data_IF_294097174296
#
_entry.id   IF_294097174296
#
_cell.length_a   1.000
_cell.length_b   1.000
_cell.length_c   1.000
_cell.angle_alpha   90.00
_cell.angle_beta   90.00
_cell.angle_gamma   90.00
#
_symmetry.space_group_name_H-M   'P 1'
#
loop_
_entity.id
_entity.type
_entity.pdbx_description
1 polymer ?
#
# COMPACT_ATOMS: atom_id res chain seq x y z
N UNK A 1 -10.66 -11.16 -76.37
CA UNK A 1 -11.90 -11.56 -76.42
C UNK A 1 -11.97 -12.95 -75.39
N UNK A 2 -13.63 -12.57 -74.49
CA UNK A 2 -13.94 -13.69 -73.78
C UNK A 2 -15.04 -13.95 -73.76
N UNK A 3 -14.90 -15.92 -74.04
CA UNK A 3 -16.74 -16.08 -74.32
C UNK A 3 -17.30 -16.21 -73.10
N UNK A 4 -18.66 -15.44 -72.56
CA UNK A 4 -19.72 -16.12 -72.01
C UNK A 4 -19.91 -18.09 -71.49
N UNK A 5 -20.83 -18.04 -70.59
CA UNK A 5 -21.11 -19.68 -70.52
C UNK A 5 -22.54 -19.46 -71.60
N UNK A 6 -22.76 -18.73 -72.37
CA UNK A 6 -23.45 -19.27 -73.77
C UNK A 6 -22.84 -19.42 -74.92
N UNK A 7 -21.73 -19.49 -74.79
CA UNK A 7 -20.53 -19.26 -76.01
C UNK A 7 -20.31 -18.01 -77.05
N UNK A 8 -20.78 -17.27 -76.43
CA UNK A 8 -21.27 -15.83 -77.57
C UNK A 8 -19.29 -15.06 -76.41
N UNK A 9 -18.53 -14.84 -77.87
CA UNK A 9 -17.60 -14.02 -77.71
C UNK A 9 -17.40 -12.87 -77.90
N UNK A 10 -17.32 -11.79 -76.93
CA UNK A 10 -17.00 -10.35 -76.49
C UNK A 10 -15.59 -9.74 -77.35
N UNK A 11 -15.18 -9.12 -77.92
CA UNK A 11 -13.92 -8.74 -78.07
C UNK A 11 -13.94 -7.38 -77.17
N UNK A 12 -12.67 -6.71 -76.56
CA UNK A 12 -12.87 -5.27 -76.23
C UNK A 12 -13.12 -4.53 -77.14
N UNK A 13 -13.11 -4.78 -78.17
CA UNK A 13 -12.89 -3.74 -79.75
C UNK A 13 -14.58 -4.27 -80.13
N UNK A 14 -15.69 -4.00 -79.55
CA UNK A 14 -16.99 -3.73 -80.40
C UNK A 14 -17.52 -4.58 -81.53
N UNK A 15 -16.59 -6.19 -81.60
CA UNK A 15 -17.09 -6.73 -83.01
C UNK A 15 -17.77 -8.00 -82.35
N UNK A 16 -19.22 -8.81 -82.63
CA UNK A 16 -20.08 -9.32 -82.10
C UNK A 16 -19.39 -10.75 -83.45
N UNK A 17 -18.61 -11.53 -83.14
CA UNK A 17 -18.41 -12.92 -84.41
C UNK A 17 -18.83 -14.30 -83.73
N UNK A 18 -19.39 -14.83 -85.15
CA UNK A 18 -19.63 -16.52 -85.00
C UNK A 18 -18.66 -17.20 -85.08
N UNK A 19 -18.26 -17.73 -84.03
CA UNK A 19 -17.29 -18.97 -83.97
C UNK A 19 -17.05 -19.97 -85.05
N UNK A 20 -17.90 -20.12 -86.42
CA UNK A 20 -17.75 -21.18 -86.82
C UNK A 20 -16.88 -21.15 -88.34
N UNK A 21 -16.57 -20.13 -88.76
CA UNK A 21 -15.42 -19.82 -90.36
C UNK A 21 -14.27 -19.37 -90.54
N UNK A 22 -13.31 -19.34 -89.04
CA UNK A 22 -12.46 -19.16 -89.51
C UNK A 22 -10.86 -19.86 -88.06
N UNK A 23 -10.79 -21.15 -88.35
CA UNK A 23 -10.04 -21.97 -87.77
C UNK A 23 -8.74 -22.33 -88.11
N UNK A 24 -8.36 -21.94 -89.25
CA UNK A 24 -6.89 -22.57 -89.44
C UNK A 24 -5.58 -21.51 -89.38
N UNK A 25 -5.40 -19.92 -88.73
CA UNK A 25 -4.60 -19.20 -89.44
C UNK A 25 -4.08 -18.60 -87.80
N UNK A 26 -4.69 -18.78 -86.82
CA UNK A 26 -4.21 -18.18 -85.79
C UNK A 26 -4.33 -19.17 -84.41
N UNK A 27 -3.55 -19.78 -83.35
CA UNK A 27 -3.68 -20.54 -82.17
C UNK A 27 -4.37 -19.03 -81.16
N UNK A 28 -5.56 -19.78 -80.97
CA UNK A 28 -5.96 -18.52 -79.98
C UNK A 28 -6.04 -19.60 -78.42
N UNK A 29 -5.66 -18.87 -77.32
CA UNK A 29 -5.92 -19.33 -76.10
C UNK A 29 -7.53 -18.58 -75.67
N UNK A 30 -7.79 -19.53 -75.01
CA UNK A 30 -9.36 -19.58 -74.61
C UNK A 30 -9.23 -19.64 -72.77
N UNK A 31 -9.22 -18.41 -72.76
CA UNK A 31 -9.44 -18.16 -70.95
C UNK A 31 -10.75 -18.60 -70.25
N UNK A 32 -11.36 -19.38 -69.60
CA UNK A 32 -12.69 -19.46 -69.08
C UNK A 32 -12.71 -18.96 -67.43
N UNK A 33 -12.94 -18.05 -67.02
CA UNK A 33 -13.29 -17.63 -65.66
C UNK A 33 -14.79 -17.67 -65.40
N UNK A 34 -14.78 -18.12 -64.34
CA UNK A 34 -16.10 -18.39 -63.07
C UNK A 34 -16.26 -17.18 -62.50
N UNK A 35 -17.59 -16.55 -62.72
CA UNK A 35 -17.96 -15.44 -62.59
C UNK A 35 -19.17 -15.49 -61.29
N UNK A 36 -19.30 -17.17 -60.70
CA UNK A 36 -19.78 -17.36 -59.37
C UNK A 36 -19.91 -16.61 -58.33
N UNK A 37 -20.71 -16.67 -57.44
CA UNK A 37 -19.84 -16.46 -55.90
C UNK A 37 -19.20 -16.74 -55.18
N UNK A 38 -18.30 -16.83 -55.10
CA UNK A 38 -16.88 -17.68 -54.10
C UNK A 38 -16.89 -16.76 -52.69
N UNK A 39 -17.05 -17.88 -51.09
CA UNK A 39 -16.88 -17.59 -50.15
C UNK A 39 -15.35 -18.52 -50.00
N UNK A 40 -14.84 -18.10 -49.14
CA UNK A 40 -13.45 -18.44 -48.77
C UNK A 40 -13.24 -18.26 -47.51
N UNK A 41 -12.61 -18.79 -46.52
CA UNK A 41 -11.98 -18.86 -45.33
C UNK A 41 -10.53 -18.65 -45.22
N UNK A 42 -10.13 -17.62 -44.33
CA UNK A 42 -8.31 -17.13 -44.43
C UNK A 42 -8.24 -17.22 -43.21
N UNK A 43 -7.15 -17.80 -42.29
CA UNK A 43 -6.29 -17.65 -40.90
C UNK A 43 -5.55 -16.57 -41.49
N UNK A 44 -5.26 -15.80 -40.93
CA UNK A 44 -4.05 -14.53 -40.47
C UNK A 44 -3.35 -14.92 -39.60
N UNK A 45 -2.14 -15.49 -39.24
CA UNK A 45 -1.89 -15.60 -37.95
C UNK A 45 -0.20 -15.03 -37.61
N UNK A 46 -0.18 -14.83 -36.46
CA UNK A 46 1.61 -14.13 -35.90
C UNK A 46 1.80 -13.17 -36.06
N UNK A 47 3.09 -12.95 -36.86
CA UNK A 47 4.01 -11.75 -37.51
C UNK A 47 3.29 -10.55 -38.24
N UNK A 48 1.98 -11.25 -39.06
CA UNK A 48 1.55 -10.51 -39.73
C UNK A 48 0.42 -9.30 -39.52
N UNK A 49 -0.03 -9.31 -38.38
CA UNK A 49 -1.13 -7.86 -37.99
C UNK A 49 0.02 -7.81 -36.19
N UNK A 50 0.69 -6.91 -36.79
CA UNK A 50 1.26 -6.54 -35.17
C UNK A 50 0.30 -4.70 -34.54
N UNK A 51 0.03 -4.95 -33.42
CA UNK A 51 -0.87 -4.14 -32.60
C UNK A 51 0.24 -2.78 -32.41
N UNK A 52 -0.25 -1.81 -31.94
CA UNK A 52 0.15 -0.30 -31.92
C UNK A 52 1.50 -0.14 -31.60
N UNK A 53 1.78 -0.95 -30.39
CA UNK A 53 3.24 -1.19 -29.36
C UNK A 53 4.35 -1.99 -30.07
N UNK A 54 4.02 -2.52 -30.92
CA UNK A 54 4.43 -4.01 -31.33
C UNK A 54 5.11 -5.02 -30.84
N UNK A 55 4.30 -5.36 -29.28
CA UNK A 55 4.55 -5.87 -28.42
C UNK A 55 4.15 -6.93 -28.75
N UNK A 56 2.49 -7.13 -28.81
CA UNK A 56 2.38 -8.31 -29.25
C UNK A 56 1.49 -8.55 -30.57
N UNK A 57 0.98 -10.03 -31.14
CA UNK A 57 0.07 -9.80 -32.20
C UNK A 57 -1.39 -10.60 -32.17
N UNK A 58 -2.03 -10.11 -33.39
CA UNK A 58 -3.39 -10.80 -33.71
C UNK A 58 -3.42 -11.97 -34.43
N UNK A 59 -4.22 -12.71 -34.13
CA UNK A 59 -4.17 -13.83 -34.62
C UNK A 59 -5.65 -13.46 -35.77
N UNK A 60 -6.14 -13.42 -37.27
CA UNK A 60 -7.40 -13.10 -37.92
C UNK A 60 -8.24 -13.98 -38.21
N UNK A 61 -9.11 -14.01 -38.27
CA UNK A 61 -9.87 -15.55 -39.28
C UNK A 61 -10.85 -14.53 -39.89
N UNK A 62 -10.32 -14.29 -41.39
CA UNK A 62 -11.31 -13.99 -42.10
C UNK A 62 -12.32 -14.70 -42.79
N UNK A 63 -13.37 -14.14 -42.75
CA UNK A 63 -14.65 -15.09 -43.61
C UNK A 63 -14.90 -13.90 -45.31
N UNK A 64 -14.28 -13.90 -46.57
CA UNK A 64 -14.75 -13.27 -47.64
C UNK A 64 -14.98 -14.07 -48.63
N UNK A 65 -16.33 -13.45 -49.35
CA UNK A 65 -17.24 -13.23 -50.01
C UNK A 65 -16.73 -12.29 -51.71
N UNK A 66 -16.45 -13.41 -52.27
CA UNK A 66 -16.38 -12.21 -53.63
C UNK A 66 -16.71 -12.79 -55.19
N UNK A 67 -16.91 -12.43 -56.02
CA UNK A 67 -17.38 -12.68 -57.21
C UNK A 67 -16.48 -12.05 -58.33
N UNK A 68 -16.46 -12.68 -59.64
CA UNK A 68 -15.79 -11.26 -60.48
C UNK A 68 -16.75 -10.77 -61.48
N UNK A 69 -16.43 -9.62 -61.28
CA UNK A 69 -17.53 -8.35 -61.83
C UNK A 69 -16.92 -8.09 -63.22
N UNK A 70 -15.37 -7.80 -63.57
CA UNK A 70 -14.97 -7.88 -65.29
C UNK A 70 -13.84 -9.18 -65.28
N UNK A 71 -14.56 -10.04 -65.85
CA UNK A 71 -13.32 -11.08 -66.36
C UNK A 71 -11.90 -10.88 -68.05
N UNK A 72 -12.87 -9.48 -68.29
CA UNK A 72 -11.29 -8.76 -69.17
C UNK A 72 -9.83 -8.54 -68.53
N UNK A 73 -10.26 -7.61 -66.88
CA UNK A 73 -9.11 -6.88 -66.70
C UNK A 73 -8.94 -8.45 -65.47
N UNK A 74 -9.31 -9.69 -65.47
CA UNK A 74 -8.78 -10.54 -64.65
C UNK A 74 -7.66 -10.96 -65.54
N UNK A 75 -8.48 -11.42 -66.88
CA UNK A 75 -7.09 -12.05 -68.07
C UNK A 75 -6.14 -11.11 -68.37
N UNK A 76 -6.23 -10.01 -68.52
CA UNK A 76 -5.25 -8.29 -68.79
C UNK A 76 -4.18 -8.21 -67.90
N UNK A 77 -5.01 -8.61 -66.64
CA UNK A 77 -3.72 -8.66 -66.01
C UNK A 77 -3.31 -9.76 -65.08
N UNK A 78 -3.30 -10.95 -66.19
CA UNK A 78 -2.76 -12.02 -65.68
C UNK A 78 -3.46 -12.90 -64.10
N UNK A 79 -4.42 -12.85 -64.17
CA UNK A 79 -4.54 -13.18 -62.57
C UNK A 79 -4.78 -14.70 -62.35
N UNK A 80 -3.68 -15.47 -61.93
CA UNK A 80 -4.11 -16.82 -61.48
C UNK A 80 -4.61 -17.09 -60.70
N UNK A 81 -4.61 -16.44 -59.67
CA UNK A 81 -5.49 -16.60 -58.50
C UNK A 81 -5.85 -15.64 -57.69
N UNK A 82 -6.99 -14.98 -57.90
CA UNK A 82 -8.28 -14.03 -57.65
C UNK A 82 -8.43 -13.71 -55.88
N UNK A 83 -8.15 -14.89 -55.47
CA UNK A 83 -8.17 -14.69 -53.47
C UNK A 83 -6.75 -14.69 -53.14
N UNK A 84 -5.54 -14.45 -53.84
CA UNK A 84 -4.39 -13.94 -53.28
C UNK A 84 -4.60 -12.66 -53.83
N UNK A 85 -4.66 -11.76 -54.52
CA UNK A 85 -5.02 -10.50 -54.97
C UNK A 85 -5.95 -9.61 -53.66
N UNK A 86 -6.86 -10.56 -53.45
CA UNK A 86 -8.29 -10.63 -52.44
C UNK A 86 -7.39 -10.37 -50.80
N UNK A 87 -7.19 -11.32 -50.81
CA UNK A 87 -6.08 -11.27 -49.36
C UNK A 87 -5.21 -10.77 -49.24
N UNK A 88 -4.73 -10.27 -50.04
CA UNK A 88 -3.55 -9.16 -49.76
C UNK A 88 -3.71 -7.51 -49.31
N UNK A 89 -5.05 -7.45 -50.28
CA UNK A 89 -5.99 -6.17 -50.21
C UNK A 89 -6.07 -6.07 -48.72
N UNK A 90 -7.05 -6.67 -48.63
CA UNK A 90 -7.51 -7.76 -47.32
C UNK A 90 -7.31 -7.74 -45.69
N UNK A 91 -5.94 -7.79 -46.08
CA UNK A 91 -4.54 -8.12 -45.08
C UNK A 91 -3.91 -7.04 -45.03
N UNK A 92 -3.74 -6.10 -46.11
CA UNK A 92 -3.01 -4.88 -45.87
C UNK A 92 -4.32 -3.55 -45.32
N UNK A 93 -5.73 -3.41 -45.12
CA UNK A 93 -6.31 -2.84 -44.63
C UNK A 93 -6.80 -3.41 -43.50
N UNK A 94 -6.66 -4.00 -42.86
CA UNK A 94 -6.82 -5.03 -41.80
C UNK A 94 -5.38 -4.34 -40.60
N UNK A 95 -4.13 -4.87 -40.93
CA UNK A 95 -2.75 -4.78 -40.65
C UNK A 95 -2.85 -2.71 -40.67
N UNK A 96 -3.67 -2.08 -41.47
CA UNK A 96 -3.29 -0.48 -41.11
C UNK A 96 -4.53 0.11 -40.16
N UNK A 97 -5.61 -0.92 -40.01
CA UNK A 97 -6.99 -0.84 -38.40
C UNK A 97 -6.29 -1.26 -37.58
N UNK A 98 -5.50 -2.58 -37.44
CA UNK A 98 -5.22 -2.67 -36.38
C UNK A 98 -3.88 -2.35 -35.21
N UNK A 99 -2.51 -1.52 -36.23
CA UNK A 99 -1.76 -0.55 -35.69
C UNK A 99 -2.27 0.95 -34.88
N UNK A 100 -3.43 0.69 -34.69
CA UNK A 100 -4.29 1.93 -34.20
C UNK A 100 -4.32 1.49 -33.04
N UNK A 101 -4.62 0.23 -32.63
CA UNK A 101 -5.73 -0.58 -31.08
C UNK A 101 -4.35 -1.17 -30.38
N UNK A 102 -4.61 -1.36 -29.41
CA UNK A 102 -3.91 -2.17 -27.94
C UNK A 102 -4.43 -3.63 -28.06
N UNK A 103 -3.50 -4.18 -27.56
CA UNK A 103 -3.62 -5.91 -27.19
C UNK A 103 -5.49 -5.61 -26.57
N UNK A 104 -5.17 -5.05 -25.77
CA UNK A 104 -6.72 -4.83 -25.15
C UNK A 104 -8.17 -4.47 -25.69
N UNK A 105 -7.91 -3.80 -26.87
CA UNK A 105 -8.72 -3.35 -27.43
C UNK A 105 -9.01 -3.71 -29.37
N UNK A 106 -8.35 -5.08 -28.90
CA UNK A 106 -8.74 -6.45 -30.24
C UNK A 106 -10.63 -6.00 -31.06
N UNK A 107 -10.88 -5.99 -29.94
CA UNK A 107 -12.78 -6.15 -30.27
C UNK A 107 -13.46 -4.44 -30.39
N UNK A 108 -12.56 -3.51 -30.31
CA UNK A 108 -12.82 -2.71 -31.52
C UNK A 108 -11.98 -2.25 -32.81
N UNK A 109 -10.71 -2.49 -32.99
CA UNK A 109 -10.16 -3.03 -33.73
C UNK A 109 -11.11 -3.86 -34.83
N UNK A 110 -11.39 -5.09 -34.40
CA UNK A 110 -12.87 -5.78 -35.43
C UNK A 110 -13.75 -5.25 -35.69
N UNK A 111 -14.63 -4.53 -34.86
CA UNK A 111 -16.03 -3.51 -35.10
C UNK A 111 -15.72 -2.85 -35.60
N UNK A 112 -14.36 -1.80 -36.16
CA UNK A 112 -13.80 -0.49 -37.11
C UNK A 112 -14.03 -1.37 -38.36
N UNK A 113 -13.15 -2.19 -38.46
CA UNK A 113 -12.60 -3.34 -40.01
C UNK A 113 -14.20 -3.69 -40.41
N UNK A 114 -14.74 -3.87 -39.46
CA UNK A 114 -16.16 -5.00 -39.91
C UNK A 114 -17.26 -3.42 -40.68
N UNK A 115 -17.38 -2.63 -39.87
CA UNK A 115 -18.13 -1.49 -39.93
C UNK A 115 -17.25 -0.62 -41.19
N UNK A 116 -16.19 -0.61 -41.49
CA UNK A 116 -15.91 -0.03 -42.79
C UNK A 116 -15.59 -0.53 -44.12
N UNK A 117 -15.76 -1.80 -43.84
CA UNK A 117 -16.13 -2.91 -44.99
C UNK A 117 -17.44 -3.69 -45.19
N UNK A 118 -18.71 -3.12 -44.44
CA UNK A 118 -19.90 -3.49 -44.44
C UNK A 118 -20.27 -3.30 -46.31
N UNK A 119 -19.74 -2.12 -46.51
CA UNK A 119 -20.45 -1.86 -47.87
C UNK A 119 -19.21 -2.52 -49.23
N UNK A 120 -19.71 -3.21 -49.59
CA UNK A 120 -18.73 -4.28 -50.58
C UNK A 120 -17.47 -3.22 -51.13
N UNK A 121 -16.91 -3.96 -51.91
CA UNK A 121 -15.60 -3.34 -52.33
C UNK A 121 -15.17 -3.64 -53.74
N UNK A 122 -15.50 -2.93 -54.93
CA UNK A 122 -14.85 -3.17 -56.08
C UNK A 122 -13.20 -2.76 -55.89
N UNK A 123 -12.29 -4.24 -56.29
CA UNK A 123 -10.96 -3.78 -56.69
C UNK A 123 -10.93 -3.73 -58.29
N UNK A 124 -10.02 -2.58 -58.38
CA UNK A 124 -9.19 -2.30 -59.79
C UNK A 124 -9.16 -3.63 -60.50
N UNK A 125 -9.01 -5.44 -60.16
CA UNK A 125 -8.82 -6.42 -60.78
C UNK A 125 -10.11 -6.87 -61.34
N UNK A 126 -10.75 -6.37 -61.31
CA UNK A 126 -12.46 -6.61 -61.89
C UNK A 126 -12.68 -7.42 -61.16
N UNK A 127 -12.63 -7.56 -59.53
CA UNK A 127 -13.21 -8.55 -58.44
C UNK A 127 -13.76 -7.64 -57.90
N UNK A 128 -15.31 -8.05 -57.26
CA UNK A 128 -16.19 -7.28 -56.17
C UNK A 128 -16.04 -8.14 -54.88
N UNK A 129 -15.76 -7.78 -54.37
CA UNK A 129 -15.63 -8.34 -52.33
C UNK A 129 -17.32 -7.82 -52.27
N UNK A 130 -18.01 -8.60 -51.82
CA UNK A 130 -19.38 -8.46 -51.48
C UNK A 130 -19.75 -8.41 -50.37
N UNK A 131 -18.86 -9.32 -49.23
CA UNK A 131 -18.44 -9.87 -48.36
C UNK A 131 -17.24 -9.60 -47.25
N UNK A 132 -16.87 -9.16 -46.09
CA UNK A 132 -16.16 -8.98 -45.50
C UNK A 132 -16.39 -9.59 -43.75
N UNK A 133 -15.93 -10.40 -43.18
CA UNK A 133 -16.25 -9.94 -42.21
C UNK A 133 -14.44 -10.96 -41.17
N UNK A 134 -14.18 -10.07 -40.41
CA UNK A 134 -12.52 -10.54 -40.05
C UNK A 134 -12.83 -10.31 -38.15
N UNK A 135 -12.47 -12.06 -37.59
CA UNK A 135 -13.00 -12.04 -36.58
C UNK A 135 -11.41 -11.89 -35.96
N UNK A 136 -10.72 -10.92 -35.03
CA UNK A 136 -9.74 -10.49 -33.73
C UNK A 136 -9.74 -11.42 -33.06
N UNK A 137 -8.42 -12.14 -32.81
CA UNK A 137 -8.31 -12.81 -31.22
C UNK A 137 -6.94 -12.60 -31.16
N UNK A 138 -6.68 -12.00 -29.87
CA UNK A 138 -5.32 -12.29 -29.39
C UNK A 138 -4.36 -13.56 -29.23
N UNK A 139 -3.23 -13.55 -29.75
CA UNK A 139 -2.35 -14.46 -29.94
C UNK A 139 -1.65 -15.53 -28.34
N UNK A 140 -0.96 -16.54 -28.58
CA UNK A 140 -1.10 -17.20 -27.54
C UNK A 140 -0.57 -16.43 -26.38
N UNK A 141 0.72 -15.31 -26.70
CA UNK A 141 1.43 -14.87 -25.95
C UNK A 141 1.16 -13.95 -25.23
N UNK A 142 0.01 -13.09 -25.98
CA UNK A 142 -1.12 -12.01 -25.83
C UNK A 142 -1.95 -12.19 -24.31
N UNK A 143 -2.60 -13.51 -24.72
CA UNK A 143 -3.50 -14.23 -23.97
C UNK A 143 -3.13 -14.30 -22.66
N UNK A 144 -1.44 -15.04 -22.34
CA UNK A 144 -0.72 -14.95 -21.28
C UNK A 144 -0.38 -13.74 -20.48
N UNK A 145 0.14 -12.86 -21.17
CA UNK A 145 0.34 -11.44 -20.74
C UNK A 145 -1.13 -10.71 -20.02
N UNK A 146 -2.30 -10.85 -20.79
CA UNK A 146 -3.47 -10.08 -20.38
C UNK A 146 -4.13 -11.22 -19.11
N UNK A 147 -3.68 -12.38 -18.84
CA UNK A 147 -4.24 -13.20 -17.88
C UNK A 147 -3.22 -12.71 -16.68
N UNK A 148 -1.91 -12.74 -16.65
CA UNK A 148 -1.13 -11.86 -15.97
C UNK A 148 -1.24 -10.94 -15.24
N UNK A 149 -1.99 -10.45 -15.71
CA UNK A 149 -1.66 -8.67 -15.90
C UNK A 149 -3.47 -8.37 -14.80
N UNK A 150 -4.57 -9.59 -15.05
CA UNK A 150 -5.64 -9.56 -14.69
C UNK A 150 -5.31 -9.78 -13.31
N UNK A 151 -4.96 -11.02 -13.30
CA UNK A 151 -4.32 -12.20 -11.91
C UNK A 151 -3.32 -10.57 -11.08
N UNK A 152 -2.40 -10.21 -11.49
CA UNK A 152 -1.81 -9.11 -10.91
C UNK A 152 -2.17 -8.43 -10.22
N UNK A 153 -3.14 -7.58 -11.08
CA UNK A 153 -4.01 -6.63 -10.69
C UNK A 153 -5.31 -7.28 -9.34
N UNK A 154 -5.72 -8.31 -9.98
CA UNK A 154 -6.63 -8.96 -8.67
C UNK A 154 -5.97 -9.10 -7.08
N UNK A 155 -4.89 -9.59 -7.48
CA UNK A 155 -3.63 -9.59 -6.43
C UNK A 155 -3.41 -8.86 -5.67
N UNK A 156 -3.03 -7.35 -6.12
CA UNK A 156 -3.35 -6.16 -5.53
C UNK A 156 -4.65 -5.79 -4.52
N UNK A 157 -5.47 -6.03 -5.61
CA UNK A 157 -6.77 -5.24 -4.39
C UNK A 157 -7.18 -5.98 -3.34
N UNK A 158 -7.04 -7.84 -3.51
CA UNK A 158 -7.16 -8.47 -2.71
C UNK A 158 -6.36 -8.21 -1.39
N UNK A 159 -4.81 -7.80 -1.65
CA UNK A 159 -4.14 -7.47 -0.73
C UNK A 159 -3.93 -6.01 0.04
N UNK A 160 -4.84 -5.44 -0.94
CA UNK A 160 -5.16 -3.72 -0.35
C UNK A 160 -6.29 -4.17 0.65
N UNK A 161 -7.24 -4.87 0.10
CA UNK A 161 -8.36 -5.15 1.24
C UNK A 161 -7.77 -5.76 2.30
N UNK A 162 -6.88 -6.60 2.22
CA UNK A 162 -6.70 -7.80 3.37
C UNK A 162 -5.74 -6.86 4.34
N UNK A 163 -4.86 -5.68 3.59
CA UNK A 163 -3.81 -4.57 4.18
C UNK A 163 -5.02 -3.37 5.39
N UNK A 164 -6.03 -3.06 4.72
CA UNK A 164 -7.16 -2.12 5.53
C UNK A 164 -7.86 -3.04 6.63
N UNK A 165 -8.21 -4.12 6.45
CA UNK A 165 -8.67 -5.48 7.39
C UNK A 165 -7.60 -5.60 8.21
N UNK A 166 -6.57 -5.88 8.23
CA UNK A 166 -5.35 -6.00 9.23
C UNK A 166 -5.17 -4.69 10.10
N UNK A 167 -5.49 -3.32 9.45
CA UNK A 167 -5.00 -1.91 9.91
C UNK A 167 -6.27 -2.04 10.91
N UNK A 168 -7.48 -2.11 10.63
CA UNK A 168 -8.78 -1.85 11.99
C UNK A 168 -8.92 -2.67 12.61
N UNK A 169 -8.08 -3.88 12.28
CA UNK A 169 -7.70 -4.90 13.64
C UNK A 169 -7.08 -5.09 14.50
N UNK A 170 -5.73 -3.91 13.98
CA UNK A 170 -4.53 -3.95 14.95
C UNK A 170 -5.18 -2.48 15.61
N UNK A 171 -5.79 -1.51 14.89
CA UNK A 171 -7.12 -0.40 15.83
C UNK A 171 -7.57 -0.82 16.86
N UNK A 172 -8.37 -1.97 16.34
CA UNK A 172 -9.66 -2.27 17.81
C UNK A 172 -8.60 -3.07 18.66
N UNK A 173 -7.72 -3.91 18.21
CA UNK A 173 -6.58 -4.56 19.25
C UNK A 173 -6.02 -3.37 20.30
N UNK A 174 -5.31 -1.73 19.75
CA UNK A 174 -5.05 -0.78 20.35
C UNK A 174 -6.11 -0.57 21.55
N UNK A 175 -7.59 0.11 20.76
CA UNK A 175 -8.34 0.67 21.84
C UNK A 175 -8.75 -0.49 22.66
N UNK A 176 -8.90 -2.20 22.97
CA UNK A 176 -9.22 -2.77 23.98
C UNK A 176 -8.32 -2.48 24.62
N UNK A 177 -6.63 -2.30 24.84
CA UNK A 177 -5.83 -2.40 25.16
C UNK A 177 -5.61 -1.11 26.13
N UNK A 178 -6.48 -0.41 25.54
CA UNK A 178 -6.17 1.27 26.04
C UNK A 178 -7.57 0.93 27.12
N UNK A 179 -8.70 0.74 26.56
CA UNK A 179 -9.79 0.49 27.72
C UNK A 179 -9.40 -0.29 28.66
N UNK A 180 -8.82 -1.62 28.77
CA UNK A 180 -7.90 -2.49 29.88
C UNK A 180 -7.14 -1.69 30.72
N UNK A 181 -5.96 -1.02 30.08
CA UNK A 181 -5.00 -0.22 31.05
C UNK A 181 -5.78 1.03 32.23
N UNK A 182 -6.81 1.61 31.09
CA UNK A 182 -7.40 2.70 31.95
C UNK A 182 -8.36 2.05 33.27
N UNK A 183 -8.68 0.75 33.11
CA UNK A 183 -9.76 -0.08 34.04
C UNK A 183 -8.50 -0.44 35.07
N UNK A 184 -7.80 -0.51 34.77
CA UNK A 184 -6.46 -1.07 35.46
C UNK A 184 -5.93 -0.22 36.57
N UNK A 185 -5.92 1.23 35.91
CA UNK A 185 -5.46 2.57 36.51
C UNK A 185 -6.11 3.00 37.86
N UNK A 186 -7.67 2.87 37.22
CA UNK A 186 -9.19 3.12 37.79
C UNK A 186 -9.49 2.29 38.82
N UNK A 187 -8.79 0.95 38.92
CA UNK A 187 -9.42 0.43 39.93
C UNK A 187 -8.23 0.05 40.84
N UNK A 188 -6.55 0.59 40.81
CA UNK A 188 -5.83 0.96 41.34
C UNK A 188 -6.25 2.66 42.24
N UNK A 189 -6.98 3.37 41.54
CA UNK A 189 -6.58 4.19 42.21
C UNK A 189 -7.83 4.50 43.27
N UNK A 190 -8.94 3.68 43.07
CA UNK A 190 -10.01 3.37 44.13
C UNK A 190 -9.31 2.53 45.04
N UNK A 191 -8.52 1.69 44.77
CA UNK A 191 -7.69 0.97 46.12
C UNK A 191 -6.98 1.68 47.02
N UNK A 192 -6.69 2.48 46.22
CA UNK A 192 -5.37 3.46 46.94
C UNK A 192 -6.48 4.16 47.58
N UNK A 193 -7.56 4.89 47.08
CA UNK A 193 -8.33 5.67 47.98
C UNK A 193 -8.84 5.01 48.97
N UNK A 194 -9.43 3.91 48.80
CA UNK A 194 -9.85 2.92 50.04
C UNK A 194 -8.67 2.82 51.27
N UNK A 195 -7.58 2.81 50.94
CA UNK A 195 -6.45 2.77 51.75
C UNK A 195 -6.30 4.47 52.41
N UNK A 196 -6.21 5.50 51.44
CA UNK A 196 -6.50 6.70 52.50
C UNK A 196 -7.13 6.99 53.78
N UNK A 197 -8.88 6.21 53.56
CA UNK A 197 -9.08 6.23 55.28
C UNK A 197 -8.67 5.77 56.49
N UNK A 198 -7.90 4.42 56.22
CA UNK A 198 -7.36 3.90 57.11
C UNK A 198 -5.53 4.57 57.65
N UNK A 199 -5.92 4.66 58.93
CA UNK A 199 -4.49 4.94 59.41
C UNK A 199 -3.31 4.05 59.12
N UNK A 200 -2.91 3.90 58.36
CA UNK A 200 -2.42 2.20 58.09
C UNK A 200 -0.80 2.88 58.48
N UNK A 201 -0.43 2.40 59.32
CA UNK A 201 1.24 2.14 59.42
C UNK A 201 1.86 1.46 57.97
N UNK A 202 3.10 1.88 58.16
CA UNK A 202 3.96 1.20 56.95
C UNK A 202 4.08 0.10 56.78
N UNK A 203 4.17 -0.44 57.96
CA UNK A 203 4.12 -1.95 58.07
C UNK A 203 3.06 -2.65 57.20
N UNK A 204 1.65 -1.97 57.53
CA UNK A 204 0.52 -2.94 56.85
C UNK A 204 0.73 -2.39 55.71
N UNK A 205 0.98 -1.35 54.81
CA UNK A 205 1.21 -0.89 53.62
C UNK A 205 2.32 -1.57 53.19
N UNK A 206 3.40 -2.30 53.39
CA UNK A 206 3.96 -3.06 52.83
C UNK A 206 3.54 -4.65 52.95
N UNK A 207 3.26 -4.90 54.34
CA UNK A 207 1.80 -6.15 53.78
C UNK A 207 0.85 -6.12 53.37
N UNK A 208 0.18 -5.13 52.85
CA UNK A 208 -0.57 -5.38 52.06
C UNK A 208 0.11 -5.65 50.29
N UNK A 209 0.96 -4.97 50.19
CA UNK A 209 1.80 -4.82 48.59
C UNK A 209 2.55 -5.97 48.47
N UNK A 210 2.93 -6.79 49.35
CA UNK A 210 3.39 -8.20 49.85
C UNK A 210 2.40 -9.54 49.36
N UNK A 211 1.05 -8.79 50.01
CA UNK A 211 0.27 -10.47 49.41
C UNK A 211 -0.87 -9.51 48.41
N UNK A 212 -0.62 -8.59 47.26
CA UNK A 212 -1.11 -8.71 45.93
C UNK A 212 0.18 -8.67 44.73
N UNK A 213 2.00 -8.40 45.51
CA UNK A 213 2.61 -9.15 44.57
C UNK A 213 3.57 -10.07 44.77
N UNK A 214 3.23 -11.23 44.94
CA UNK A 214 3.93 -11.98 45.32
C UNK A 214 5.31 -12.58 45.20
N UNK A 215 5.41 -12.25 43.74
CA UNK A 215 6.39 -12.64 42.74
C UNK A 215 7.53 -11.35 43.02
N UNK A 216 6.79 -10.63 43.50
CA UNK A 216 8.14 -9.15 43.88
C UNK A 216 8.41 -9.07 45.12
N UNK A 217 8.41 -9.78 46.18
CA UNK A 217 8.69 -9.77 47.69
C UNK A 217 10.10 -9.48 47.59
N UNK A 218 11.45 -10.16 46.96
CA UNK A 218 12.76 -9.92 46.83
C UNK A 218 13.02 -8.75 47.23
N UNK A 219 12.94 -7.27 45.88
CA UNK A 219 13.55 -6.01 46.15
C UNK A 219 12.63 -5.45 47.32
N UNK A 220 11.43 -5.82 47.60
CA UNK A 220 10.62 -5.14 48.73
C UNK A 220 11.18 -5.35 50.34
N UNK A 221 11.80 -6.73 50.45
CA UNK A 221 12.14 -6.81 51.82
C UNK A 221 13.71 -5.96 51.62
N UNK A 222 14.53 -6.38 50.73
CA UNK A 222 15.75 -5.52 50.59
C UNK A 222 15.59 -3.90 50.82
N UNK A 223 14.41 -3.15 50.47
CA UNK A 223 14.29 -1.77 50.52
C UNK A 223 13.99 -1.47 52.20
N UNK A 224 12.71 -2.45 52.63
CA UNK A 224 12.67 -2.63 54.08
C UNK A 224 14.07 -2.69 54.86
N UNK A 225 14.69 -3.31 54.70
CA UNK A 225 15.98 -3.57 55.57
C UNK A 225 16.44 -2.38 55.10
N UNK A 226 16.86 -1.81 54.14
CA UNK A 226 17.35 -0.68 53.58
C UNK A 226 16.97 0.44 54.70
N UNK A 227 15.60 0.60 54.29
CA UNK A 227 15.17 1.75 55.29
C UNK A 227 15.27 1.78 56.94
N UNK A 228 15.32 0.47 57.59
CA UNK A 228 15.09 0.18 58.99
C UNK A 228 16.93 0.47 59.32
N UNK A 229 17.77 0.17 58.35
CA UNK A 229 19.17 0.39 58.53
C UNK A 229 19.71 2.06 58.64
N UNK A 230 19.13 2.35 58.30
CA UNK A 230 19.21 4.09 57.98
C UNK A 230 18.34 5.07 58.93
N UNK A 231 17.15 4.20 59.33
CA UNK A 231 16.96 4.89 60.87
C UNK A 231 17.48 4.66 61.60
N UNK A 232 18.05 3.30 62.22
CA UNK A 232 19.05 3.03 63.24
C UNK A 232 20.43 3.93 63.22
N UNK A 233 20.84 3.94 62.04
CA UNK A 233 22.34 4.69 61.97
C UNK A 233 22.13 6.36 62.00
N UNK A 234 20.74 7.13 62.07
CA UNK A 234 20.11 8.28 61.90
C UNK A 234 20.13 8.34 63.47
N UNK A 235 19.56 7.63 64.21
CA UNK A 235 19.57 7.46 66.02
C UNK A 235 20.70 7.28 65.84
N UNK A 236 21.94 6.14 66.07
CA UNK A 236 23.33 6.46 66.97
C UNK A 236 23.87 7.46 66.15
N UNK A 237 23.89 8.20 65.12
CA UNK A 237 24.51 9.36 65.10
C UNK A 237 23.87 10.43 65.72
N UNK A 238 22.53 10.68 65.74
CA UNK A 238 22.43 11.79 67.05
C UNK A 238 22.57 11.43 68.36
N UNK A 239 22.78 10.19 68.73
CA UNK A 239 23.23 9.90 70.21
C UNK A 239 24.94 10.12 69.88
N UNK A 240 24.94 9.70 68.84
CA UNK A 240 26.81 10.29 69.30
C UNK A 240 27.50 11.98 68.92
N UNK A 241 26.26 12.68 68.17
CA UNK A 241 26.12 13.96 67.92
C UNK A 241 25.80 14.91 69.45
N UNK A 242 25.08 14.23 70.10
CA UNK A 242 24.52 14.30 71.28
C UNK A 242 25.76 14.34 72.83
N UNK A 243 26.20 13.47 72.25
CA UNK A 243 27.11 12.92 73.72
C UNK A 243 28.14 13.80 73.20
N UNK A 244 29.07 13.98 72.29
CA UNK A 244 30.01 14.78 71.35
C UNK A 244 29.62 16.38 72.37
N UNK A 245 28.47 17.12 71.76
CA UNK A 245 28.22 18.60 72.78
C UNK A 245 28.31 18.49 73.56
N UNK A 246 27.85 17.27 74.66
CA UNK A 246 27.73 17.20 75.89
C UNK A 246 29.55 17.19 76.47
N UNK A 247 30.21 16.53 76.10
CA UNK A 247 31.50 16.70 76.33
C UNK A 247 32.35 17.53 75.89
N UNK A 248 32.07 18.67 74.70
CA UNK A 248 32.44 19.90 74.35
C UNK A 248 32.16 20.72 75.35
N UNK A 249 30.83 20.88 75.72
CA UNK A 249 30.39 22.11 76.85
C UNK A 249 30.70 21.61 77.95
N UNK A 250 30.94 20.28 78.32
CA UNK A 250 31.72 20.22 79.86
C UNK A 250 33.22 20.58 80.22
N UNK A 251 34.14 20.41 78.58
CA UNK A 251 35.67 20.66 78.51
C UNK A 251 35.95 22.09 78.30
N UNK A 252 34.92 22.69 77.51
CA UNK A 252 34.34 24.42 77.55
C UNK A 252 33.99 25.40 78.66
N UNK A 253 33.84 24.46 79.54
CA UNK A 253 33.60 25.29 81.19
C UNK A 253 32.54 25.92 80.86
N UNK A 254 31.87 25.36 80.15
CA UNK A 254 30.45 26.19 79.35
C UNK A 254 29.29 25.99 80.84
N UNK A 255 29.27 24.69 81.57
CA UNK A 255 28.48 24.13 82.41
C UNK A 255 28.84 24.12 83.90
N UNK A 256 28.55 24.98 84.89
CA UNK A 256 28.99 24.99 86.44
C UNK A 256 28.31 23.54 86.69
N UNK A 257 28.67 23.15 88.29
CA UNK A 257 28.70 21.99 88.07
C UNK A 257 26.82 21.80 89.24
N UNK A 258 26.26 22.95 89.26
CA UNK A 258 24.72 23.46 89.34
C UNK A 258 23.97 22.95 88.49
N UNK A 259 24.46 23.27 86.98
CA UNK A 259 23.46 22.74 86.33
C UNK A 259 23.50 21.43 85.71
N UNK A 260 24.28 20.69 86.08
CA UNK A 260 24.59 19.56 85.49
C UNK A 260 23.55 18.47 86.23
N UNK A 261 22.92 19.31 87.77
CA UNK A 261 22.04 18.38 88.07
C UNK A 261 20.39 18.74 87.64
N UNK A 262 20.24 19.88 86.96
CA UNK A 262 19.04 19.89 86.09
C UNK A 262 19.09 19.10 84.93
N UNK A 263 20.48 19.43 84.23
CA UNK A 263 20.48 18.49 82.69
C UNK A 263 20.49 16.80 83.27
N UNK A 264 20.65 16.44 84.52
CA UNK A 264 20.69 14.94 84.87
C UNK A 264 19.57 15.11 85.12
N UNK A 265 18.54 15.41 85.50
CA UNK A 265 17.40 15.40 85.72
C UNK A 265 16.19 15.50 84.21
N UNK A 266 16.15 16.45 83.47
CA UNK A 266 15.85 16.87 82.07
C UNK A 266 16.11 14.99 81.41
N UNK A 267 17.49 14.88 81.88
CA UNK A 267 17.95 13.34 80.44
C UNK A 267 17.04 12.07 81.79
N UNK A 268 17.05 12.43 82.98
CA UNK A 268 16.44 10.79 83.56
C UNK A 268 14.97 11.24 82.95
N UNK A 269 14.05 12.64 82.96
CA UNK A 269 13.07 12.29 82.86
C UNK A 269 12.73 11.68 81.24
N UNK A 270 13.46 12.04 80.11
CA UNK A 270 13.79 11.63 78.63
C UNK A 270 14.16 10.38 78.47
N UNK A 271 14.88 9.61 79.66
CA UNK A 271 15.12 8.07 79.81
C UNK A 271 13.82 7.24 79.88
N UNK A 272 13.28 8.33 81.29
CA UNK A 272 12.11 7.66 82.20
C UNK A 272 10.51 7.81 80.67
N UNK A 273 10.84 8.73 79.43
CA UNK A 273 9.93 8.91 78.43
C UNK A 273 10.16 8.00 77.37
N UNK A 274 11.56 7.54 76.95
CA UNK A 274 11.92 6.78 76.03
C UNK A 274 11.79 5.10 76.60
N UNK A 275 12.08 4.90 77.63
CA UNK A 275 11.67 3.78 78.53
C UNK A 275 9.58 3.47 78.56
N UNK A 276 9.08 4.72 78.69
CA UNK A 276 7.92 4.80 79.08
C UNK A 276 7.13 4.48 77.56
N UNK A 277 7.60 5.04 76.69
CA UNK A 277 7.68 4.91 75.08
C UNK A 277 7.75 3.82 74.83
N UNK A 278 7.58 2.83 75.43
CA UNK A 278 7.39 1.24 75.03
C UNK A 278 5.54 0.63 74.41
N UNK A 279 5.63 1.98 73.18
CA UNK A 279 4.42 2.59 72.83
C UNK A 279 5.04 2.73 71.18
N UNK A 280 5.35 2.01 70.22
CA UNK A 280 5.93 2.77 68.98
C UNK A 280 4.76 3.86 68.64
N UNK A 281 5.33 5.02 68.81
CA UNK A 281 5.09 6.26 67.94
C UNK A 281 4.94 6.08 66.64
N UNK A 282 3.32 6.36 65.84
CA UNK A 282 3.75 6.20 64.09
C UNK A 282 4.83 7.22 63.87
N UNK A 283 5.57 6.50 63.21
CA UNK A 283 6.33 7.32 62.09
C UNK A 283 6.02 8.14 61.48
N UNK A 284 4.85 9.10 62.07
CA UNK A 284 4.70 10.48 61.50
C UNK A 284 5.64 10.99 61.07
N UNK A 285 6.22 11.50 59.89
CA UNK A 285 6.59 12.40 59.47
C UNK A 285 6.62 13.87 60.15
N UNK A 286 7.38 14.02 60.95
CA UNK A 286 7.29 15.65 61.65
C UNK A 286 8.21 15.50 61.20
N UNK A 287 7.75 16.89 60.18
CA UNK A 287 8.89 18.08 59.65
C UNK A 287 9.14 18.89 60.75
N UNK A 288 10.08 18.97 61.07
CA UNK A 288 10.58 20.09 61.68
C UNK A 288 10.35 21.61 60.65
N UNK A 289 10.11 22.80 61.44
CA UNK A 289 9.85 23.49 60.89
C UNK A 289 11.33 23.98 60.08
N UNK A 290 11.04 24.25 59.02
CA UNK A 290 11.89 24.71 58.04
C UNK A 290 11.91 25.68 57.45
N UNK A 291 12.65 27.02 58.03
CA UNK A 291 13.08 27.92 57.47
C UNK A 291 11.61 28.91 56.51
N UNK A 292 11.46 29.88 56.87
CA UNK A 292 9.90 30.52 56.60
C UNK A 292 10.34 30.85 54.63
N UNK A 293 8.88 30.89 54.22
CA UNK A 293 9.40 30.89 52.35
C UNK A 293 9.87 32.54 52.23
N UNK A 294 11.22 32.47 51.01
CA UNK A 294 11.11 33.42 50.38
C UNK A 294 10.38 33.96 49.36
N UNK A 295 9.91 35.05 49.68
CA UNK A 295 8.91 35.54 48.77
C UNK A 295 9.81 35.93 47.50
N UNK A 296 9.36 35.02 46.40
CA UNK A 296 10.23 35.47 45.11
C UNK A 296 8.65 36.25 44.31
N UNK A 297 9.65 37.25 43.87
CA UNK A 297 8.41 38.28 43.03
C UNK A 297 7.90 37.78 41.87
N UNK A 298 6.82 38.81 41.66
CA UNK A 298 6.30 38.15 40.01
C UNK A 298 6.97 38.14 38.92
N UNK A 299 6.58 37.13 38.09
CA UNK A 299 7.60 36.97 36.97
C UNK A 299 7.34 37.85 35.51
N UNK A 300 7.99 38.28 35.33
CA UNK A 300 8.62 39.07 34.23
C UNK A 300 7.71 38.23 33.01
N UNK A 301 6.91 38.76 32.06
CA UNK A 301 6.48 38.39 31.25
C UNK A 301 7.47 38.49 29.80
N UNK A 302 8.11 37.05 29.09
CA UNK A 302 9.03 37.48 27.77
C UNK A 302 7.86 36.68 26.78
N UNK A 303 7.32 37.25 25.66
CA UNK A 303 6.82 36.88 24.86
C UNK A 303 7.56 36.16 23.85
N UNK A 304 7.46 34.73 23.26
CA UNK A 304 8.16 34.37 22.15
C UNK A 304 8.02 34.88 21.23
N UNK A 305 9.68 34.46 20.40
CA UNK A 305 9.20 35.24 18.91
C UNK A 305 8.47 33.94 18.06
N UNK A 306 7.88 35.12 17.22
CA UNK A 306 7.09 34.41 16.09
C UNK A 306 8.15 33.97 14.63
N UNK A 307 8.54 32.73 14.47
CA UNK A 307 8.97 32.46 12.87
C UNK A 307 8.42 32.98 11.96
N UNK A 308 8.98 33.93 11.54
CA UNK A 308 8.45 34.55 10.09
C UNK A 308 9.15 33.63 8.84
N UNK A 309 8.13 33.55 7.99
CA UNK A 309 8.00 33.00 6.10
C UNK A 309 9.38 34.16 5.54
N UNK A 310 9.60 33.97 4.17
CA UNK A 310 10.20 34.98 3.78
C UNK A 310 11.71 35.30 3.46
N UNK A 311 12.30 34.51 3.31
CA UNK A 311 13.18 34.25 1.07
C UNK A 311 14.42 34.83 0.91
N UNK A 312 14.97 34.38 0.10
CA UNK A 312 14.87 33.65 -1.40
C UNK A 312 16.05 33.15 -1.40
N UNK A 313 16.27 32.37 -2.92
CA UNK A 313 17.24 32.24 -3.95
C UNK A 313 18.34 32.39 -3.53
N UNK A 314 18.92 31.07 -3.95
CA UNK A 314 20.28 31.30 -4.56
C UNK A 314 20.33 29.76 -6.17
N UNK A 315 20.54 30.78 -7.30
CA UNK A 315 20.81 30.08 -8.49
C UNK A 315 22.48 29.33 -8.25
N UNK A 316 22.25 28.07 -8.96
CA UNK A 316 24.08 27.19 -9.10
C UNK A 316 23.62 26.30 -9.82
N UNK A 317 23.43 25.99 -11.21
CA UNK A 317 23.54 25.33 -12.41
C UNK A 317 25.36 24.45 -12.27
N UNK A 318 25.61 22.96 -12.49
CA UNK A 318 26.05 22.68 -13.27
C UNK A 318 26.17 21.51 -13.49
N UNK A 319 26.21 21.00 -15.10
CA UNK A 319 26.28 20.11 -15.81
C UNK A 319 27.86 19.13 -15.41
N UNK A 320 27.36 18.20 -15.64
CA UNK A 320 28.25 17.15 -16.29
C UNK A 320 27.29 15.29 -17.09
#
# INVERSE_FOLDING_TARGET
MYSNAAGEVTDSDTVRFKWRRQAPLFAWTRHEIDVADHRRIAKLGGLDLPTARHAHYLEATLSIGFRVTDPAEVVRRNITYGASAILNYVTDALRATVREFEIDEAHLAEERFNHGHAEGIALPEGIMIYHVYAQLAPDLAAREYLADRRDSQRHREIEAERHEQAKLAAMRANEIKRIEHSGELERHKEALSALRGLDLDPYQLLLAHVAENPQDTEGTFDLIMQVWKTGIDRDEARDVRSSELLTYLIEKGVMQAVDIERFRDELTDRIREAVSRKRPAPAGWTEHPVLSPVKLGPASTVPPPRPGADGPSVNGTRRL
#
